data_IF_042633536754
#
_entry.id   IF_042633536754
#
_cell.length_a   1.000
_cell.length_b   1.000
_cell.length_c   1.000
_cell.angle_alpha   90.00
_cell.angle_beta   90.00
_cell.angle_gamma   90.00
#
_symmetry.space_group_name_H-M   'P 1'
#
loop_
_entity.id
_entity.type
_entity.pdbx_description
1 polymer ?
#
# COMPACT_ATOMS: atom_id res chain seq x y z
N UNK A 1 -17.65 10.80 -7.48
CA UNK A 1 -16.64 12.15 -7.54
C UNK A 1 -15.40 11.79 -7.55
N UNK A 2 -14.34 10.98 -7.43
CA UNK A 2 -13.20 10.98 -7.61
C UNK A 2 -12.75 10.44 -8.91
N UNK A 3 -13.61 9.61 -9.68
CA UNK A 3 -13.27 9.78 -11.32
C UNK A 3 -13.28 11.06 -11.90
N UNK A 4 -14.66 11.78 -11.42
CA UNK A 4 -14.82 13.02 -12.19
C UNK A 4 -13.91 14.16 -11.98
N UNK A 5 -12.56 14.10 -10.72
CA UNK A 5 -11.33 14.79 -10.31
C UNK A 5 -10.39 13.73 -11.52
N UNK A 6 -10.14 12.71 -11.42
CA UNK A 6 -8.95 11.71 -11.72
C UNK A 6 -9.04 11.69 -13.55
N UNK A 7 -9.85 11.77 -14.02
CA UNK A 7 -10.45 11.61 -15.59
C UNK A 7 -11.04 12.71 -15.98
N UNK A 8 -10.62 13.66 -16.90
CA UNK A 8 -9.38 12.64 -17.88
C UNK A 8 -7.73 13.20 -17.35
N UNK A 9 -7.94 14.25 -16.34
CA UNK A 9 -6.78 15.54 -16.32
C UNK A 9 -6.16 14.92 -15.36
N UNK A 10 -5.95 13.47 -14.55
CA UNK A 10 -5.10 13.41 -13.41
C UNK A 10 -4.43 14.67 -12.77
N UNK A 11 -4.79 15.44 -11.91
CA UNK A 11 -4.45 16.77 -11.79
C UNK A 11 -2.83 16.44 -10.15
N UNK A 12 -3.17 15.60 -10.01
CA UNK A 12 -2.09 14.64 -8.69
C UNK A 12 -0.53 14.77 -9.38
N UNK A 13 -0.92 14.14 -10.53
CA UNK A 13 0.43 13.59 -11.53
C UNK A 13 0.49 12.19 -10.82
N UNK A 14 2.10 11.78 -11.13
CA UNK A 14 1.72 10.06 -10.37
C UNK A 14 3.04 10.48 -8.84
N UNK A 15 2.76 9.13 -7.96
CA UNK A 15 3.36 9.23 -7.02
C UNK A 15 4.62 8.33 -6.53
N UNK A 16 5.66 9.02 -5.64
CA UNK A 16 6.12 7.26 -5.45
C UNK A 16 5.72 6.00 -4.39
N UNK A 17 5.16 6.97 -3.02
CA UNK A 17 3.99 6.38 -2.63
C UNK A 17 2.88 6.24 -2.21
N UNK A 18 1.97 5.35 -2.05
CA UNK A 18 0.59 5.53 -1.90
C UNK A 18 0.12 5.20 -0.47
N UNK A 19 -0.45 6.18 0.62
CA UNK A 19 -1.32 5.25 1.42
C UNK A 19 -2.50 5.04 1.20
N UNK A 20 -2.80 3.83 1.14
CA UNK A 20 -4.37 3.26 0.84
C UNK A 20 -4.99 3.70 1.28
N UNK A 21 -5.98 4.49 1.41
CA UNK A 21 -6.77 4.90 1.75
C UNK A 21 -7.93 4.22 2.65
N UNK A 22 -8.55 4.96 3.68
CA UNK A 22 -9.31 4.37 4.64
C UNK A 22 -9.06 2.80 5.19
N UNK A 23 -7.82 2.25 5.22
CA UNK A 23 -8.00 0.55 5.44
C UNK A 23 -7.72 0.21 4.22
N UNK A 24 -8.05 0.38 3.16
CA UNK A 24 -8.42 -0.46 1.60
C UNK A 24 -9.76 -0.39 1.53
N UNK A 25 -11.10 -0.20 1.97
CA UNK A 25 -12.41 -0.28 1.84
C UNK A 25 -12.67 0.03 0.44
N UNK A 26 -13.50 -0.37 0.15
CA UNK A 26 -13.52 0.22 -1.67
C UNK A 26 -14.31 1.30 -1.93
N UNK A 27 -14.75 1.56 -1.20
CA UNK A 27 -15.52 3.04 -1.13
C UNK A 27 -14.36 4.32 -0.93
N UNK A 28 -13.20 4.07 -1.26
CA UNK A 28 -12.11 4.98 -1.10
C UNK A 28 -10.84 5.11 -1.78
N UNK A 29 -10.97 3.69 -2.70
CA UNK A 29 -9.84 3.18 -3.49
C UNK A 29 -10.13 3.42 -4.63
N UNK A 30 -10.84 4.21 -5.40
CA UNK A 30 -11.58 4.28 -6.53
C UNK A 30 -10.54 4.04 -7.90
N UNK A 31 -10.44 2.85 -8.54
CA UNK A 31 -9.53 2.52 -9.77
C UNK A 31 -9.15 3.97 -10.64
N UNK A 32 -10.26 4.81 -11.12
CA UNK A 32 -9.97 5.66 -11.62
C UNK A 32 -8.71 6.74 -11.05
N UNK A 33 -8.74 6.68 -9.50
CA UNK A 33 -7.70 7.13 -8.85
C UNK A 33 -6.56 6.68 -8.74
N UNK A 34 -6.56 5.34 -8.28
CA UNK A 34 -5.38 5.07 -7.85
C UNK A 34 -4.17 4.68 -8.99
N UNK A 35 -5.03 3.83 -10.34
CA UNK A 35 -4.44 3.88 -11.71
C UNK A 35 -3.73 4.75 -12.32
N UNK A 36 -4.32 6.25 -11.74
CA UNK A 36 -3.87 7.35 -12.43
C UNK A 36 -2.42 7.84 -11.51
N UNK A 37 -2.30 7.71 -10.49
CA UNK A 37 -1.84 8.51 -9.55
C UNK A 37 -0.35 7.22 -9.59
N UNK A 38 -0.72 6.33 -9.84
CA UNK A 38 0.33 4.71 -10.58
C UNK A 38 1.90 4.74 -9.58
N UNK A 39 1.44 4.81 -8.23
CA UNK A 39 2.54 4.10 -7.42
C UNK A 39 3.53 3.45 -6.78
N UNK A 40 4.90 3.95 -6.83
CA UNK A 40 5.29 2.63 -7.07
C UNK A 40 5.69 1.85 -5.64
N UNK A 41 5.20 2.08 -4.75
CA UNK A 41 4.98 1.45 -3.45
C UNK A 41 3.58 1.89 -2.73
N UNK A 42 2.47 0.91 -2.46
CA UNK A 42 1.61 1.13 -1.56
C UNK A 42 2.11 0.72 -0.21
N UNK A 43 1.11 1.46 0.78
CA UNK A 43 0.96 1.26 2.49
C UNK A 43 -0.40 1.16 3.29
N UNK A 44 -0.71 -0.02 3.44
CA UNK A 44 -2.00 -0.15 3.76
C UNK A 44 -2.44 -0.58 5.26
N UNK A 45 -2.45 0.67 6.16
CA UNK A 45 -2.99 0.29 7.24
C UNK A 45 -4.29 -0.04 7.53
N UNK A 46 -4.36 -1.53 7.34
CA UNK A 46 -5.67 -2.55 7.54
C UNK A 46 -5.60 -3.20 9.09
N UNK A 47 -6.57 -3.74 9.29
CA UNK A 47 -6.74 -4.40 10.68
C UNK A 47 -6.64 -6.13 10.32
N UNK A 48 -6.98 -7.00 11.25
CA UNK A 48 -7.51 -8.29 10.21
C UNK A 48 -8.26 -8.82 10.02
N UNK A 49 -9.47 -7.86 10.60
CA UNK A 49 -11.19 -7.98 9.67
C UNK A 49 -11.28 -6.77 9.13
N UNK A 50 -10.57 -5.41 9.80
CA UNK A 50 -10.98 -3.85 8.72
C UNK A 50 -10.33 -3.65 7.52
N UNK A 51 -10.92 -3.09 6.76
CA UNK A 51 -10.08 -2.84 5.30
C UNK A 51 -9.34 -3.89 4.80
N UNK A 52 -8.49 -3.92 3.84
CA UNK A 52 -8.09 -5.15 2.84
C UNK A 52 -8.67 -5.57 2.27
N UNK A 53 -9.53 -5.28 1.54
CA UNK A 53 -10.40 -5.23 0.69
C UNK A 53 -10.23 -6.28 -0.93
N UNK A 54 -11.04 -7.25 -1.03
CA UNK A 54 -10.43 -8.21 -2.06
C UNK A 54 -9.99 -7.29 -3.01
N UNK A 55 -11.43 -6.41 -3.33
CA UNK A 55 -11.80 -5.57 -4.77
C UNK A 55 -10.31 -4.24 -4.52
N UNK A 56 -10.17 -3.53 -3.47
CA UNK A 56 -9.04 -2.60 -3.52
C UNK A 56 -7.71 -3.48 -3.80
N UNK A 57 -7.61 -4.76 -2.96
CA UNK A 57 -6.29 -5.54 -3.31
C UNK A 57 -5.96 -5.80 -5.22
N UNK A 58 -7.19 -6.20 -5.82
CA UNK A 58 -6.95 -6.51 -7.16
C UNK A 58 -7.05 -4.84 -7.88
N UNK A 59 -7.28 -4.02 -7.52
CA UNK A 59 -6.93 -2.62 -7.96
C UNK A 59 -5.96 -1.90 -7.56
N UNK A 60 -4.91 -2.55 -6.83
CA UNK A 60 -3.48 -2.01 -5.92
C UNK A 60 -2.20 -2.99 -7.46
N UNK A 61 -2.86 -4.07 -7.96
CA UNK A 61 -2.47 -4.88 -8.64
C UNK A 61 -2.49 -4.64 -10.25
N UNK A 62 -3.06 -3.94 -10.27
CA UNK A 62 -3.51 -3.45 -11.58
C UNK A 62 -2.37 -2.37 -11.89
N UNK A 63 -1.81 -1.37 -10.95
CA UNK A 63 -1.22 -0.62 -10.69
C UNK A 63 0.18 -0.72 -11.35
N UNK A 64 0.85 -0.24 -12.74
CA UNK A 64 1.65 -0.52 -13.51
C UNK A 64 3.21 -0.44 -13.00
N UNK A 65 3.30 0.76 -12.21
CA UNK A 65 4.92 0.81 -11.09
C UNK A 65 5.12 0.68 -10.53
N UNK A 66 3.63 -0.71 -9.98
CA UNK A 66 3.82 -1.05 -8.43
C UNK A 66 5.32 -2.25 -8.61
N UNK A 67 5.95 -1.85 -7.12
CA UNK A 67 7.09 -2.71 -7.05
C UNK A 67 6.46 -3.86 -5.85
N UNK A 68 6.12 -3.15 -4.43
CA UNK A 68 6.02 -3.67 -3.10
C UNK A 68 4.08 -3.24 -2.89
N UNK A 69 3.43 -4.07 -2.19
CA UNK A 69 2.08 -3.72 -1.76
C UNK A 69 2.87 -4.09 -0.29
N UNK A 70 2.41 -3.12 0.85
CA UNK A 70 3.13 -3.55 2.31
C UNK A 70 1.18 -3.25 2.86
N UNK A 71 0.96 -4.56 3.96
CA UNK A 71 -0.03 -4.57 5.20
C UNK A 71 0.46 -4.68 6.04
N UNK A 72 -0.19 -3.16 7.06
CA UNK A 72 -0.43 -4.03 8.44
C UNK A 72 -0.33 -5.32 8.99
N UNK A 73 -1.80 -5.56 8.63
CA UNK A 73 -1.96 -6.84 9.09
C UNK A 73 -2.52 -7.65 8.06
N UNK A 74 -2.73 -9.21 7.82
CA UNK A 74 -2.92 -10.30 7.67
C UNK A 74 -4.50 -9.65 7.29
N UNK A 75 -5.59 -10.28 6.37
CA UNK A 75 -6.42 -10.41 6.02
C UNK A 75 -6.88 -11.93 6.48
N UNK A 76 -7.65 -11.82 7.48
CA UNK A 76 -8.14 -13.37 8.51
C UNK A 76 -9.34 -13.72 7.28
N UNK A 77 -10.04 -12.58 6.58
CA UNK A 77 -10.89 -13.28 5.77
C UNK A 77 -11.00 -13.78 4.29
N UNK A 78 -9.61 -13.40 4.05
CA UNK A 78 -9.16 -13.62 2.69
C UNK A 78 -7.79 -14.92 2.67
N UNK A 79 -7.68 -15.41 1.54
CA UNK A 79 -6.95 -16.35 1.39
C UNK A 79 -5.24 -16.05 0.73
N UNK A 80 -4.34 -16.75 1.11
CA UNK A 80 -2.91 -15.80 1.21
C UNK A 80 -2.70 -14.91 -0.07
N UNK A 81 -3.23 -15.82 -1.43
CA UNK A 81 -3.44 -15.44 -2.80
C UNK A 81 -3.86 -14.38 -2.98
N UNK A 82 -4.72 -13.55 -2.27
CA UNK A 82 -6.27 -12.75 -2.50
C UNK A 82 -5.15 -11.37 -2.25
N UNK A 83 -4.21 -11.21 -0.72
CA UNK A 83 -3.63 -10.33 -0.56
C UNK A 83 -2.23 -10.24 -1.20
N UNK A 84 -1.29 -9.53 -0.65
CA UNK A 84 -0.28 -9.52 -0.65
C UNK A 84 1.03 -10.56 -0.14
N UNK A 85 1.88 -11.33 -0.34
CA UNK A 85 3.18 -12.10 0.49
C UNK A 85 3.81 -11.63 2.18
N UNK A 86 3.50 -12.54 2.57
CA UNK A 86 3.34 -12.84 3.99
C UNK A 86 4.74 -11.74 4.51
N UNK A 87 5.68 -11.86 3.67
CA UNK A 87 7.47 -10.66 3.91
C UNK A 87 6.79 -9.19 3.90
N UNK A 88 5.61 -8.85 3.05
CA UNK A 88 5.33 -7.53 3.36
C UNK A 88 4.05 -7.28 4.04
N UNK A 89 3.61 -8.01 4.72
CA UNK A 89 2.74 -7.84 5.92
C UNK A 89 3.50 -8.09 7.42
N UNK A 90 3.39 -6.87 8.08
CA UNK A 90 3.69 -6.48 9.70
C UNK A 90 2.99 -7.46 10.42
N UNK A 91 1.80 -7.85 10.65
CA UNK A 91 1.04 -8.74 11.47
C UNK A 91 0.43 -9.56 10.72
N UNK A 92 1.13 -11.28 10.86
CA UNK A 92 0.38 -12.22 10.09
C UNK A 92 -0.09 -13.04 11.13
N UNK A 93 -0.62 -12.84 12.45
CA UNK A 93 -1.08 -13.23 13.30
C UNK A 93 -2.82 -13.02 13.05
N UNK A 94 -3.50 -13.58 14.62
CA UNK A 94 -5.08 -13.34 14.74
C UNK A 94 -4.42 -12.21 15.98
N UNK A 95 -5.69 -11.42 15.86
CA UNK A 95 -5.93 -10.64 16.82
C UNK A 95 -5.23 -10.85 18.42
N UNK A 96 -5.37 -11.89 18.47
CA UNK A 96 -5.03 -12.17 19.85
C UNK A 96 -3.24 -12.32 19.88
N UNK A 97 -2.81 -13.11 19.03
CA UNK A 97 -1.40 -13.18 18.89
C UNK A 97 -0.35 -11.87 17.69
N UNK A 98 -1.13 -10.70 18.38
CA UNK A 98 -0.56 -9.87 17.46
C UNK A 98 0.63 -8.86 17.78
N UNK A 99 1.47 -9.31 17.24
CA UNK A 99 2.69 -8.47 17.67
C UNK A 99 2.75 -6.73 17.82
N UNK A 100 1.78 -6.29 16.79
CA UNK A 100 1.87 -4.42 16.99
C UNK A 100 2.97 -4.07 16.08
N UNK A 101 3.61 -5.05 15.21
CA UNK A 101 4.69 -4.53 14.18
C UNK A 101 4.48 -3.30 13.72
N UNK A 102 5.35 -2.34 13.77
CA UNK A 102 4.87 -1.15 12.49
C UNK A 102 5.80 -1.78 11.05
N UNK A 103 5.10 -0.49 9.76
CA UNK A 103 5.85 -0.18 8.99
C UNK A 103 6.30 1.18 9.22
N UNK A 104 7.82 1.15 8.77
CA UNK A 104 8.05 2.74 8.65
C UNK A 104 8.83 3.06 7.11
N UNK A 105 8.56 4.07 6.86
CA UNK A 105 9.12 4.56 5.40
C UNK A 105 9.93 5.67 5.39
N UNK A 106 11.14 5.92 5.76
CA UNK A 106 12.28 6.62 5.67
C UNK A 106 12.57 7.55 4.18
N UNK A 107 12.71 8.63 3.94
CA UNK A 107 12.98 9.31 2.83
C UNK A 107 14.66 9.63 2.87
N UNK A 108 15.51 9.51 2.20
CA UNK A 108 16.46 9.80 1.66
C UNK A 108 16.62 11.75 1.76
N UNK A 109 17.92 12.28 2.32
CA UNK A 109 17.49 13.60 2.76
C UNK A 109 18.06 14.55 1.69
N UNK A 110 18.56 13.98 0.37
CA UNK A 110 18.15 14.17 -0.99
C UNK A 110 17.04 14.31 -1.54
N UNK A 111 16.09 12.92 -1.33
CA UNK A 111 14.94 12.96 -1.62
C UNK A 111 15.18 11.88 -2.86
N UNK A 112 16.19 11.35 -3.35
CA UNK A 112 16.46 10.68 -4.25
C UNK A 112 16.15 9.26 -4.25
N UNK A 113 15.91 8.74 -3.03
CA UNK A 113 15.16 7.40 -2.79
C UNK A 113 14.54 7.27 -1.24
N UNK A 114 14.11 6.30 -0.99
CA UNK A 114 13.49 5.98 0.09
C UNK A 114 13.29 4.28 0.36
N UNK A 115 13.34 4.42 1.85
CA UNK A 115 12.93 2.80 2.40
C UNK A 115 11.96 2.78 3.32
N UNK A 116 11.59 1.24 2.76
CA UNK A 116 10.37 1.19 3.92
C UNK A 116 10.62 -0.74 4.87
N UNK A 117 10.60 -0.40 5.84
CA UNK A 117 11.28 -1.44 6.90
C UNK A 117 9.76 -1.90 7.66
N UNK A 118 9.70 -3.38 8.16
CA UNK A 118 8.51 -3.81 9.36
C UNK A 118 9.40 -3.73 10.00
N UNK A 119 8.67 -3.49 11.55
CA UNK A 119 9.79 -3.77 12.54
C UNK A 119 10.94 -3.11 12.90
N UNK A 120 11.31 -2.76 13.88
CA UNK A 120 12.24 -2.56 14.53
C UNK A 120 13.58 -3.60 13.69
N UNK A 121 14.09 -5.01 13.22
CA UNK A 121 14.80 -5.37 13.33
C UNK A 121 14.60 -5.83 11.37
N UNK A 122 13.53 -5.32 11.05
CA UNK A 122 13.02 -6.14 9.46
C UNK A 122 14.34 -5.51 8.22
N UNK A 123 14.54 -5.81 7.27
CA UNK A 123 15.32 -6.18 6.29
C UNK A 123 14.57 -4.28 5.51
N UNK A 124 15.85 -3.20 5.30
CA UNK A 124 15.06 -2.37 4.75
C UNK A 124 15.07 -2.82 3.45
N UNK A 125 13.95 -2.21 2.71
CA UNK A 125 13.99 -2.24 1.00
C UNK A 125 14.44 -1.07 0.90
N UNK A 126 14.77 -0.57 -0.24
CA UNK A 126 15.01 1.03 -1.15
C UNK A 126 14.64 1.19 -2.47
N UNK A 127 14.24 1.92 -2.40
CA UNK A 127 13.49 2.12 -3.83
C UNK A 127 13.72 3.42 -4.26
N UNK A 128 14.12 4.38 -5.27
CA UNK A 128 14.26 5.18 -5.69
C UNK A 128 13.19 5.86 -6.27
N UNK A 129 13.42 7.40 -6.02
CA UNK A 129 11.98 8.17 -6.39
C UNK A 129 12.28 8.54 -7.52
N UNK A 130 10.85 8.62 -8.37
CA UNK A 130 10.84 9.40 -9.54
C UNK A 130 10.81 10.56 -10.06
N UNK A 131 11.54 11.05 -11.00
CA UNK A 131 11.86 12.40 -11.97
C UNK A 131 10.20 12.49 -12.43
N UNK A 132 10.13 13.83 -11.27
CA UNK A 132 8.32 14.20 -11.84
C UNK A 132 8.63 15.67 -12.62
#
# INVERSE_FOLDING_TARGET
MEAKLMTPNNPVGTVDMYMVTHHGLPTSNNPALVLAVDPTVTVMCNGPTKGGAEQTLKTLREIKSLKDMYQLHRNVKLGPELQTSAELIANGGTTATCQGRWIKASISPDGTSYTVQIGPKGKQRTYQSREH
#
